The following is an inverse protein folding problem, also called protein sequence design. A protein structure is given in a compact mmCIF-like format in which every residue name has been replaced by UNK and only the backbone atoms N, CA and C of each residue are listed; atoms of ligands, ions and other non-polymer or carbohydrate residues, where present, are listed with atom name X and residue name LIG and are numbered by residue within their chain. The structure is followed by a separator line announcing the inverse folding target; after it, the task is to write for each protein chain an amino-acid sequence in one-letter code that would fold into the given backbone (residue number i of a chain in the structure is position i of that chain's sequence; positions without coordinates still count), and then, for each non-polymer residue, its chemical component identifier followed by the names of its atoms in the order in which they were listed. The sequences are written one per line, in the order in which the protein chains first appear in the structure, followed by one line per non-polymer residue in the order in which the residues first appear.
data_IF_117206058457
#
_entry.id   IF_117206058457
#
_cell.length_a   1.000
_cell.length_b   1.000
_cell.length_c   1.000
_cell.angle_alpha   90.00
_cell.angle_beta   90.00
_cell.angle_gamma   90.00
#
_symmetry.space_group_name_H-M   'P 1'
#
loop_
_entity.id
_entity.type
_entity.pdbx_description
1 polymer ?
#
# COMPACT_ATOMS: atom_id res chain seq x y z
N UNK A 1 10.03 -15.32 45.12
CA UNK A 1 9.35 -14.81 44.60
C UNK A 1 9.75 -14.07 43.17
N UNK A 2 9.23 -14.99 42.22
CA UNK A 2 10.40 -15.17 40.95
C UNK A 2 9.39 -14.16 39.90
N UNK A 3 9.66 -13.71 39.47
CA UNK A 3 8.88 -12.67 38.38
C UNK A 3 9.33 -13.34 36.93
N UNK A 4 8.04 -13.61 36.18
CA UNK A 4 7.91 -14.72 35.40
C UNK A 4 8.37 -13.23 33.98
N UNK A 5 9.31 -13.71 33.76
CA UNK A 5 9.68 -13.24 32.51
C UNK A 5 8.75 -14.02 31.34
N UNK A 6 7.47 -12.90 31.12
CA UNK A 6 7.01 -13.71 29.50
C UNK A 6 7.87 -13.78 28.65
N UNK A 7 8.37 -13.98 27.88
CA UNK A 7 9.00 -14.08 26.34
C UNK A 7 7.65 -13.47 25.64
N UNK A 8 7.72 -12.60 25.25
CA UNK A 8 7.00 -12.70 23.83
C UNK A 8 7.54 -13.42 22.58
N UNK A 9 6.99 -14.46 22.23
CA UNK A 9 6.66 -14.68 21.19
C UNK A 9 7.18 -13.94 20.21
N UNK A 10 8.14 -12.77 19.91
CA UNK A 10 8.72 -12.34 18.49
C UNK A 10 8.05 -13.10 17.49
N UNK A 11 7.11 -13.12 16.58
CA UNK A 11 6.12 -13.70 15.19
C UNK A 11 7.28 -13.97 14.66
N UNK A 12 7.87 -14.77 14.17
CA UNK A 12 9.01 -14.83 13.10
C UNK A 12 8.66 -14.08 11.75
N UNK A 13 7.02 -13.83 11.38
CA UNK A 13 6.58 -13.58 10.37
C UNK A 13 6.15 -12.03 10.56
N UNK A 14 5.78 -11.63 11.99
CA UNK A 14 4.79 -9.99 11.39
C UNK A 14 5.97 -9.21 10.99
N UNK A 15 5.14 -8.17 10.06
CA UNK A 15 5.70 -7.32 9.50
C UNK A 15 5.29 -5.61 10.05
N UNK A 16 3.91 -5.73 10.72
CA UNK A 16 3.89 -3.95 11.53
C UNK A 16 2.36 -5.01 12.12
N UNK A 17 2.25 -4.15 13.09
CA UNK A 17 1.73 -4.12 14.20
C UNK A 17 0.89 -2.76 14.82
N UNK A 18 -0.43 -2.45 14.45
CA UNK A 18 -1.12 -1.30 14.75
C UNK A 18 -2.20 -1.40 15.59
N UNK A 19 -1.69 -0.62 17.37
CA UNK A 19 -2.26 -0.74 18.55
C UNK A 19 -3.38 0.47 18.62
N UNK A 20 -4.50 0.39 19.31
CA UNK A 20 -5.38 1.35 19.22
C UNK A 20 -5.06 2.77 18.73
N UNK A 21 -4.98 2.90 17.26
CA UNK A 21 -4.86 3.88 16.52
C UNK A 21 -6.25 4.89 16.44
N UNK A 22 -6.02 5.96 16.31
CA UNK A 22 -7.06 7.12 16.33
C UNK A 22 -6.24 8.13 15.65
N UNK A 23 -7.26 8.33 14.04
CA UNK A 23 -6.66 9.22 12.84
C UNK A 23 -8.20 10.49 12.95
N UNK A 24 -7.46 11.83 12.81
CA UNK A 24 -8.51 12.66 12.95
C UNK A 24 -8.04 13.68 11.59
N UNK A 25 -8.70 14.40 11.06
CA UNK A 25 -8.98 15.45 10.33
C UNK A 25 -9.67 16.87 10.62
N UNK A 26 -8.31 17.56 10.83
CA UNK A 26 -9.38 18.29 11.85
C UNK A 26 -9.59 17.66 13.40
N UNK A 27 -11.01 18.73 13.17
CA UNK A 27 -11.83 18.32 14.70
C UNK A 27 -12.23 17.42 14.42
N UNK A 28 -12.33 16.06 13.31
CA UNK A 28 -13.19 15.13 12.74
C UNK A 28 -12.44 14.14 13.11
N UNK A 29 -12.75 12.53 13.97
CA UNK A 29 -12.60 11.88 13.93
C UNK A 29 -12.80 10.87 12.76
N UNK A 30 -12.27 10.67 12.24
CA UNK A 30 -11.93 9.13 10.64
C UNK A 30 -11.80 7.90 11.43
N UNK A 31 -11.47 7.39 12.26
CA UNK A 31 -10.79 6.47 12.79
C UNK A 31 -10.85 6.43 13.99
N UNK A 32 -11.41 4.99 15.11
CA UNK A 32 -11.09 5.19 16.70
C UNK A 32 -10.66 3.56 16.73
N UNK A 33 -9.66 3.19 17.66
CA UNK A 33 -9.43 1.91 18.30
C UNK A 33 -9.33 1.06 17.15
N UNK A 34 -8.38 0.98 16.47
CA UNK A 34 -7.97 0.53 14.86
C UNK A 34 -7.34 -0.42 15.44
N UNK A 35 -7.00 -1.06 15.32
CA UNK A 35 -5.96 -2.32 15.68
C UNK A 35 -5.71 -3.36 14.27
N UNK A 36 -4.46 -3.49 14.02
CA UNK A 36 -4.28 -4.66 12.25
C UNK A 36 -2.56 -4.68 12.88
N UNK A 37 -2.55 -6.51 12.63
CA UNK A 37 -1.63 -7.19 12.34
C UNK A 37 -1.29 -7.35 10.73
N UNK A 38 -0.63 -7.07 10.42
CA UNK A 38 0.36 -7.36 8.87
C UNK A 38 1.66 -8.24 9.23
N UNK A 39 1.16 -9.75 8.65
CA UNK A 39 1.99 -10.68 8.42
C UNK A 39 2.93 -10.36 6.65
N UNK A 40 4.23 -10.85 6.82
CA UNK A 40 5.00 -11.27 5.66
C UNK A 40 4.24 -11.88 4.42
N UNK A 41 3.82 -11.64 3.43
CA UNK A 41 3.24 -12.21 2.26
C UNK A 41 2.24 -12.40 2.33
N UNK A 42 1.28 -11.37 3.16
CA UNK A 42 -0.06 -10.92 2.83
C UNK A 42 -1.14 -10.15 1.97
N UNK A 43 -1.69 -10.11 1.70
CA UNK A 43 -2.53 -8.78 0.40
C UNK A 43 -3.60 -8.71 1.61
N UNK A 44 -3.64 -7.54 2.05
CA UNK A 44 -4.69 -6.64 2.52
C UNK A 44 -5.49 -5.54 1.67
N UNK A 45 -7.02 -6.33 1.47
CA UNK A 45 -7.84 -5.27 0.29
C UNK A 45 -8.56 -4.19 1.44
N UNK A 46 -8.28 -3.40 1.89
CA UNK A 46 -9.21 -1.93 2.15
C UNK A 46 -10.20 -1.85 1.78
N UNK A 47 -11.73 -1.86 2.31
CA UNK A 47 -12.78 -0.90 1.88
C UNK A 47 -13.25 -0.28 2.97
N UNK A 48 -14.49 0.29 2.17
CA UNK A 48 -15.20 1.52 2.81
C UNK A 48 -15.72 2.40 2.38
N UNK A 49 -16.35 2.96 2.79
CA UNK A 49 -17.34 4.58 1.91
C UNK A 49 -16.30 5.41 1.97
N UNK A 50 -16.75 6.23 0.94
CA UNK A 50 -16.09 7.53 0.99
C UNK A 50 -16.11 8.56 1.83
N UNK A 51 -14.49 9.07 2.23
CA UNK A 51 -14.36 9.60 3.37
C UNK A 51 -14.56 9.14 4.52
N UNK A 52 -13.95 8.24 4.33
CA UNK A 52 -13.89 7.24 5.94
C UNK A 52 -12.63 6.90 6.54
N UNK A 53 -11.72 7.46 5.80
CA UNK A 53 -10.47 8.10 6.00
C UNK A 53 -9.30 6.65 5.24
N UNK A 54 -9.71 5.73 4.62
CA UNK A 54 -8.84 4.97 3.54
C UNK A 54 -7.41 5.64 2.95
N UNK A 55 -7.14 6.68 2.54
CA UNK A 55 -6.23 7.29 2.29
C UNK A 55 -5.39 7.65 3.55
N UNK A 56 -6.12 8.41 4.35
CA UNK A 56 -5.24 8.94 5.69
C UNK A 56 -4.62 7.73 6.44
N UNK A 57 -5.48 6.53 6.56
CA UNK A 57 -4.91 5.31 7.06
C UNK A 57 -3.48 4.80 5.88
N UNK A 58 -3.50 4.75 4.86
CA UNK A 58 -2.75 4.63 4.54
C UNK A 58 -1.46 5.48 4.39
N UNK A 59 -1.64 6.45 4.47
CA UNK A 59 -0.41 7.65 4.85
C UNK A 59 -0.42 7.53 5.70
N UNK A 60 -1.01 7.63 7.19
CA UNK A 60 -0.82 7.01 8.37
C UNK A 60 0.39 6.53 8.34
N UNK A 61 0.36 5.38 8.08
CA UNK A 61 0.65 3.93 8.02
C UNK A 61 2.21 3.97 7.29
N UNK A 62 2.22 4.93 6.04
CA UNK A 62 3.24 4.99 5.72
C UNK A 62 4.30 6.37 6.12
N UNK A 63 3.54 7.21 7.02
CA UNK A 63 4.53 8.14 8.29
C UNK A 63 4.34 9.67 7.25
N UNK A 64 3.47 9.65 6.61
CA UNK A 64 3.09 10.81 5.48
C UNK A 64 1.89 11.62 6.31
N UNK A 65 1.62 11.15 6.84
CA UNK A 65 0.60 11.80 8.08
C UNK A 65 1.04 11.70 9.45
N UNK A 66 1.36 12.38 10.46
CA UNK A 66 1.39 12.44 11.48
C UNK A 66 0.81 12.74 12.55
N UNK A 67 -0.06 13.25 12.36
CA UNK A 67 -0.98 13.72 13.14
C UNK A 67 -2.56 12.60 13.76
N UNK A 68 -2.15 11.81 14.66
CA UNK A 68 -2.82 10.13 15.43
C UNK A 68 -2.07 10.26 16.75
N UNK A 69 -3.10 9.36 16.95
CA UNK A 69 -2.79 8.74 18.84
C UNK A 69 -2.80 7.21 18.55
N UNK A 70 -2.17 6.46 19.23
CA UNK A 70 -2.01 5.22 19.55
C UNK A 70 -0.46 4.88 18.77
N UNK A 71 0.11 3.61 18.23
CA UNK A 71 0.71 3.20 17.95
C UNK A 71 1.15 2.47 16.86
N UNK A 72 1.76 2.66 15.91
CA UNK A 72 2.17 2.18 15.07
C UNK A 72 3.72 1.31 14.81
N UNK A 73 4.01 0.07 14.95
CA UNK A 73 5.18 -0.71 15.06
C UNK A 73 5.49 -1.72 14.23
N UNK A 74 7.05 -1.09 12.91
CA UNK A 74 7.39 -1.97 12.03
C UNK A 74 8.35 -3.02 12.64
N UNK A 75 8.39 -4.02 12.31
CA UNK A 75 9.07 -5.40 12.62
C UNK A 75 10.51 -5.68 11.43
N UNK A 76 11.10 -5.41 11.51
CA UNK A 76 12.45 -5.73 9.98
C UNK A 76 13.32 -6.82 10.98
N UNK A 77 13.90 -7.76 10.22
CA UNK A 77 14.89 -8.59 11.21
C UNK A 77 16.03 -7.84 11.36
N UNK A 78 16.28 -6.67 10.80
CA UNK A 78 17.39 -6.17 11.49
C UNK A 78 17.58 -5.13 12.08
N UNK A 79 16.26 -4.45 12.64
CA UNK A 79 16.31 -3.44 13.50
C UNK A 79 14.98 -3.23 13.90
N UNK A 80 14.48 -4.11 15.29
CA UNK A 80 13.25 -3.64 16.58
C UNK A 80 13.68 -1.71 16.41
N UNK A 81 12.73 -1.49 16.20
CA UNK A 81 12.63 0.41 17.02
C UNK A 81 13.68 1.52 16.25
N UNK A 82 13.71 1.48 14.80
CA UNK A 82 14.02 2.46 14.34
C UNK A 82 13.11 2.62 12.64
N UNK A 83 12.58 3.86 13.61
CA UNK A 83 11.49 5.08 12.50
C UNK A 83 11.53 4.06 10.88
N UNK A 84 10.14 4.33 9.91
CA UNK A 84 10.59 3.84 9.09
C UNK A 84 11.54 4.44 8.03
N UNK A 85 12.76 3.34 7.75
CA UNK A 85 13.46 3.94 6.75
C UNK A 85 13.08 3.47 5.56
N UNK A 86 13.46 4.72 5.00
CA UNK A 86 12.39 5.10 3.41
C UNK A 86 12.69 3.77 2.67
N UNK A 87 13.71 3.23 2.48
CA UNK A 87 14.14 2.01 1.67
C UNK A 87 12.60 0.81 1.83
N UNK A 88 12.31 0.75 2.90
CA UNK A 88 11.42 -0.72 3.28
C UNK A 88 10.15 -0.87 2.78
N UNK A 89 9.22 0.29 1.59
CA UNK A 89 8.19 0.21 1.32
C UNK A 89 7.93 1.40 0.00
N UNK A 90 7.14 0.87 -0.61
CA UNK A 90 6.86 1.78 -1.47
C UNK A 90 5.22 1.98 -1.64
N UNK A 91 4.88 3.64 -1.56
CA UNK A 91 3.90 4.18 -1.30
C UNK A 91 3.34 4.70 -2.37
N UNK A 92 2.29 4.22 -2.77
CA UNK A 92 1.56 5.20 -4.05
C UNK A 92 0.21 5.27 -3.96
N UNK A 93 -0.16 6.88 -3.44
CA UNK A 93 -1.20 7.70 -3.51
C UNK A 93 -2.15 7.72 -4.41
N UNK A 94 -3.16 8.51 -4.32
CA UNK A 94 -4.29 9.16 -4.99
C UNK A 94 -3.72 9.96 -6.16
N UNK A 95 -2.60 10.36 -6.20
CA UNK A 95 -1.81 10.89 -6.66
C UNK A 95 -0.59 10.43 -7.34
N UNK A 96 -0.71 10.37 -8.86
CA UNK A 96 0.78 9.37 -9.35
C UNK A 96 1.93 10.12 -8.88
N UNK A 97 2.66 10.87 -8.38
CA UNK A 97 3.58 11.59 -8.27
C UNK A 97 4.49 11.55 -9.73
N UNK A 98 4.08 11.84 -10.69
CA UNK A 98 4.90 12.01 -12.35
C UNK A 98 4.31 13.64 -12.42
N UNK A 99 5.77 14.25 -13.18
CA UNK A 99 5.56 15.41 -13.90
C UNK A 99 4.81 15.34 -15.28
N UNK A 100 3.99 16.30 -15.16
CA UNK A 100 2.95 16.72 -16.58
C UNK A 100 3.77 16.82 -17.90
N UNK A 101 4.87 17.70 -17.84
CA UNK A 101 5.74 18.22 -18.84
C UNK A 101 6.63 17.13 -19.25
N UNK A 102 7.08 16.06 -18.75
CA UNK A 102 8.01 15.23 -19.15
C UNK A 102 7.33 14.36 -19.96
N UNK A 103 8.07 13.45 -20.40
CA UNK A 103 8.10 12.13 -21.24
C UNK A 103 7.36 11.23 -20.06
N UNK A 104 6.67 10.24 -20.54
CA UNK A 104 6.71 8.62 -19.82
C UNK A 104 7.73 8.25 -19.48
N UNK A 105 8.60 8.18 -20.41
CA UNK A 105 9.74 7.51 -19.91
C UNK A 105 11.07 8.31 -19.26
N UNK A 106 11.02 9.59 -19.30
CA UNK A 106 11.73 10.54 -18.49
C UNK A 106 11.46 10.77 -16.97
N UNK A 107 9.96 10.48 -17.14
CA UNK A 107 9.49 10.50 -15.73
C UNK A 107 9.72 9.13 -15.07
N UNK A 108 9.99 8.21 -15.27
CA UNK A 108 10.04 6.72 -15.07
C UNK A 108 11.53 7.04 -14.86
N UNK A 109 12.54 7.50 -15.55
CA UNK A 109 13.89 7.80 -15.46
C UNK A 109 14.55 8.48 -14.34
N UNK A 110 13.58 9.44 -13.94
CA UNK A 110 13.61 10.43 -12.65
C UNK A 110 13.46 9.36 -11.57
N UNK A 111 11.98 9.25 -11.65
CA UNK A 111 11.79 8.32 -10.50
C UNK A 111 12.93 7.30 -10.04
N UNK A 112 13.41 6.18 -10.83
CA UNK A 112 13.99 5.28 -10.79
C UNK A 112 15.88 5.85 -10.30
N UNK A 113 16.26 6.75 -10.60
CA UNK A 113 17.12 7.44 -10.46
C UNK A 113 16.93 8.10 -8.62
N UNK A 114 16.34 8.60 -8.01
CA UNK A 114 15.87 9.24 -7.20
C UNK A 114 15.57 8.20 -5.99
N UNK A 115 15.42 6.84 -6.94
CA UNK A 115 15.54 5.19 -5.88
C UNK A 115 16.40 5.01 -5.80
N UNK A 116 17.74 5.27 -6.29
CA UNK A 116 19.13 5.15 -6.53
C UNK A 116 19.09 3.61 -7.17
N UNK A 117 18.00 3.33 -8.13
CA UNK A 117 17.82 2.60 -9.44
C UNK A 117 18.31 3.04 -10.76
N UNK A 118 19.30 2.02 -11.65
CA UNK A 118 19.77 2.44 -12.70
C UNK A 118 19.13 1.17 -13.61
N UNK A 119 18.53 2.12 -14.71
CA UNK A 119 17.95 1.04 -16.15
C UNK A 119 17.92 1.99 -17.20
N UNK A 120 18.72 0.43 -18.25
CA UNK A 120 18.63 1.36 -19.45
C UNK A 120 17.10 1.59 -20.03
N UNK A 121 16.72 2.54 -20.74
CA UNK A 121 15.61 2.95 -21.81
C UNK A 121 15.10 1.50 -22.54
N UNK A 122 15.68 0.94 -23.14
CA UNK A 122 14.98 -0.41 -23.37
C UNK A 122 13.97 -1.44 -21.73
N UNK A 123 14.90 -1.62 -21.20
CA UNK A 123 14.60 -2.14 -19.77
C UNK A 123 13.07 -1.16 -19.71
N UNK A 124 13.53 0.39 -19.40
CA UNK A 124 12.07 0.92 -19.23
C UNK A 124 11.13 0.64 -19.86
N UNK A 125 11.26 0.80 -21.65
CA UNK A 125 10.52 0.73 -22.39
C UNK A 125 9.34 -0.61 -22.25
N UNK A 126 10.14 -2.21 -21.83
CA UNK A 126 10.13 -3.22 -21.50
C UNK A 126 9.16 -3.57 -19.93
N UNK A 127 9.04 -2.37 -19.33
CA UNK A 127 8.26 -2.44 -18.17
C UNK A 127 6.83 -1.80 -18.47
N UNK A 128 7.08 -0.62 -19.72
CA UNK A 128 5.71 -0.53 -20.17
C UNK A 128 5.36 -1.01 -20.52
N UNK A 129 5.61 -2.51 -21.58
CA UNK A 129 4.62 -3.29 -22.31
C UNK A 129 3.48 -4.03 -21.47
N UNK A 130 4.40 -4.32 -20.01
CA UNK A 130 3.10 -4.73 -19.15
C UNK A 130 1.84 -4.02 -19.24
N UNK A 131 1.80 -2.88 -19.14
CA UNK A 131 0.37 -2.54 -18.74
C UNK A 131 0.19 -1.53 -20.18
N UNK A 132 0.88 -2.08 -21.80
CA UNK A 132 0.62 -1.90 -23.53
C UNK A 132 0.92 -0.47 -23.11
N UNK A 133 1.77 0.03 -22.65
CA UNK A 133 2.15 1.57 -23.00
C UNK A 133 3.42 1.63 -23.30
N UNK A 134 3.64 0.84 -25.13
CA UNK A 134 5.13 1.32 -25.51
C UNK A 134 4.95 2.63 -26.36
N UNK A 135 4.01 2.57 -27.35
CA UNK A 135 4.02 3.66 -27.96
C UNK A 135 3.75 4.73 -27.44
N UNK A 136 3.48 5.29 -26.18
CA UNK A 136 3.04 6.00 -25.32
C UNK A 136 4.40 6.60 -24.56
N UNK A 137 5.64 6.35 -24.77
CA UNK A 137 6.84 6.16 -24.17
C UNK A 137 7.44 7.69 -24.31
N UNK A 138 7.56 8.19 -24.92
CA UNK A 138 7.62 9.31 -25.72
C UNK A 138 6.62 10.73 -25.58
N UNK A 139 5.60 10.22 -25.34
CA UNK A 139 4.39 11.51 -25.15
C UNK A 139 4.32 12.30 -23.55
N UNK A 140 4.04 13.71 -23.79
CA UNK A 140 4.17 14.34 -22.72
C UNK A 140 3.15 13.56 -21.30
N UNK A 141 3.15 13.14 -20.42
CA UNK A 141 2.46 12.86 -19.51
C UNK A 141 0.99 13.90 -19.37
N UNK A 142 1.25 14.49 -19.64
CA UNK A 142 0.15 15.49 -19.25
C UNK A 142 -1.13 15.13 -20.87
N UNK A 143 -0.25 14.74 -21.66
CA UNK A 143 -0.92 14.33 -22.85
C UNK A 143 -2.00 12.84 -22.53
N UNK A 144 -1.83 11.82 -21.65
CA UNK A 144 -2.08 10.51 -21.37
C UNK A 144 -3.52 11.01 -20.74
N UNK A 145 -4.61 10.13 -21.23
CA UNK A 145 -5.74 9.82 -20.33
C UNK A 145 -5.53 9.14 -18.70
N UNK A 146 -7.00 9.60 -17.89
CA UNK A 146 -6.77 9.03 -16.73
C UNK A 146 -6.32 8.12 -15.74
N UNK A 147 -6.35 6.85 -17.18
CA UNK A 147 -6.17 5.77 -16.65
C UNK A 147 -4.68 5.12 -17.16
N UNK A 148 -4.60 5.67 -18.50
CA UNK A 148 -2.75 5.74 -18.89
C UNK A 148 -2.14 6.11 -17.82
N UNK A 149 -2.10 7.49 -17.09
CA UNK A 149 -1.28 8.45 -16.07
C UNK A 149 -1.50 7.23 -15.31
N UNK A 150 -2.47 6.86 -14.72
CA UNK A 150 -2.51 5.68 -13.19
C UNK A 150 -1.58 3.98 -14.19
N UNK A 151 -1.79 3.77 -15.11
CA UNK A 151 -0.83 2.81 -15.47
C UNK A 151 0.51 2.81 -15.56
N UNK A 152 1.00 4.14 -16.35
CA UNK A 152 2.40 4.69 -15.64
C UNK A 152 3.29 4.56 -14.51
N UNK A 153 2.09 5.23 -13.67
CA UNK A 153 2.19 5.01 -12.15
C UNK A 153 2.37 3.97 -11.26
N UNK A 154 1.61 2.81 -11.87
CA UNK A 154 1.42 1.29 -11.50
C UNK A 154 3.01 0.72 -12.47
N UNK A 155 3.43 1.21 -13.26
CA UNK A 155 4.82 0.75 -14.04
C UNK A 155 5.47 0.56 -12.84
N UNK A 156 5.83 1.78 -12.02
CA UNK A 156 7.14 2.03 -11.06
C UNK A 156 6.68 0.70 -9.83
N UNK A 157 5.94 -0.11 -9.42
CA UNK A 157 5.62 -1.36 -9.18
C UNK A 157 6.66 -2.31 -9.81
N UNK A 158 7.03 -2.69 -11.20
CA UNK A 158 8.01 -3.34 -11.80
C UNK A 158 9.57 -3.08 -12.01
N UNK A 159 9.27 -1.52 -10.91
CA UNK A 159 11.08 -0.70 -10.73
C UNK A 159 11.04 -1.15 -9.27
N UNK A 160 10.33 -1.02 -8.23
CA UNK A 160 10.49 -1.33 -7.17
C UNK A 160 11.34 -2.39 -6.59
N UNK A 161 12.16 -2.26 -5.81
CA UNK A 161 12.85 -3.41 -4.60
C UNK A 161 12.05 -3.38 -3.70
N UNK A 162 11.17 -2.57 -3.22
CA UNK A 162 10.62 -2.67 -1.74
C UNK A 162 9.69 -3.87 -1.92
N UNK A 163 9.56 -4.66 -0.44
CA UNK A 163 9.04 -5.81 -0.25
C UNK A 163 7.71 -5.45 0.32
N UNK A 164 7.33 -3.88 0.80
CA UNK A 164 5.95 -4.04 1.23
C UNK A 164 5.25 -2.32 0.00
N UNK A 165 4.35 -2.91 -0.37
CA UNK A 165 3.40 -1.95 -0.75
C UNK A 165 2.10 -1.13 -0.53
N UNK A 166 2.19 0.14 -0.41
CA UNK A 166 1.17 0.57 0.30
C UNK A 166 0.24 1.30 -0.46
N UNK A 167 -0.60 1.06 -1.80
CA UNK A 167 -1.20 1.59 -2.56
C UNK A 167 -2.47 2.00 -2.23
N UNK A 168 -2.89 3.08 -2.60
CA UNK A 168 -4.05 3.78 -2.43
C UNK A 168 -4.64 4.14 -3.68
N UNK A 169 -6.39 3.03 -3.49
CA UNK A 169 -6.88 3.11 -5.09
C UNK A 169 -6.65 2.81 -6.16
N UNK A 170 -5.23 1.77 -5.91
CA UNK A 170 -4.14 1.48 -7.62
C UNK A 170 -5.41 1.19 -9.08
N UNK A 171 -6.60 0.52 -8.73
CA UNK A 171 -7.23 -0.04 -10.21
C UNK A 171 -8.15 1.43 -10.43
N UNK A 172 -8.19 2.44 -9.66
CA UNK A 172 -9.02 3.88 -10.39
C UNK A 172 -8.57 4.07 -11.89
N UNK A 173 -9.39 3.87 -12.17
CA UNK A 173 -9.72 4.28 -13.85
C UNK A 173 -8.64 3.35 -14.86
N UNK A 174 -8.90 2.15 -13.82
CA UNK A 174 -8.12 1.22 -15.33
C UNK A 174 -9.61 0.52 -15.67
N UNK A 175 -9.36 0.11 -16.89
CA UNK A 175 -9.86 -1.15 -17.53
C UNK A 175 -9.72 -2.62 -17.26
N UNK A 176 -10.89 -3.11 -17.29
CA UNK A 176 -10.90 -4.80 -16.84
C UNK A 176 -9.66 -5.34 -17.10
N UNK A 177 -8.85 -5.64 -18.59
CA UNK A 177 -7.23 -5.74 -18.23
C UNK A 177 -6.33 -5.51 -17.66
N UNK A 178 -6.32 -4.39 -17.59
CA UNK A 178 -5.56 -3.36 -16.89
C UNK A 178 -5.15 -4.31 -15.27
N UNK A 179 -6.60 -4.35 -14.97
CA UNK A 179 -6.94 -4.46 -13.37
C UNK A 179 -6.46 -5.85 -13.23
N UNK A 180 -7.08 -6.91 -14.22
CA UNK A 180 -6.28 -7.88 -14.81
C UNK A 180 -4.76 -8.30 -14.05
N UNK A 181 -3.93 -7.43 -14.37
CA UNK A 181 -2.74 -7.07 -14.66
C UNK A 181 -2.11 -6.72 -13.37
N UNK A 182 -2.73 -6.03 -12.74
CA UNK A 182 -2.41 -5.38 -11.50
C UNK A 182 -2.59 -6.73 -10.43
N UNK A 183 -3.75 -7.36 -10.58
CA UNK A 183 -4.06 -8.22 -9.65
C UNK A 183 -2.85 -9.62 -9.68
N UNK A 184 -2.91 -9.60 -10.54
CA UNK A 184 -1.71 -10.83 -11.35
C UNK A 184 -0.12 -10.53 -10.72
N UNK A 185 0.37 -8.79 -10.51
CA UNK A 185 1.92 -8.21 -10.43
C UNK A 185 1.61 -8.59 -8.65
N UNK A 186 0.07 -8.47 -7.95
CA UNK A 186 0.45 -8.42 -6.43
C UNK A 186 0.25 -9.73 -6.14
N UNK A 187 -0.62 -10.55 -6.41
CA UNK A 187 0.58 -11.87 -6.49
C UNK A 187 1.27 -12.29 -6.66
N UNK A 188 1.79 -11.72 -7.75
CA UNK A 188 3.46 -12.71 -8.10
C UNK A 188 4.36 -11.94 -6.72
N UNK A 189 4.09 -10.73 -6.28
CA UNK A 189 4.83 -9.90 -5.72
C UNK A 189 4.73 -10.90 -3.94
N UNK A 190 3.67 -11.26 -3.74
CA UNK A 190 3.48 -12.11 -2.57
C UNK A 190 3.49 -13.60 -2.91
N UNK A 191 3.76 -14.01 -3.57
CA UNK A 191 4.38 -15.02 -4.17
C UNK A 191 5.81 -15.35 -3.76
N UNK A 192 6.67 -14.38 -3.38
CA UNK A 192 8.21 -13.92 -3.69
C UNK A 192 8.64 -12.51 -2.17
N UNK A 193 7.63 -13.31 -1.22
CA UNK A 193 7.42 -12.52 0.09
C UNK A 193 7.35 -11.01 0.18
N UNK A 194 6.74 -10.90 -0.83
CA UNK A 194 5.93 -9.13 -0.57
C UNK A 194 4.85 -9.17 0.29
N UNK A 195 4.79 -7.88 0.54
CA UNK A 195 3.60 -7.79 1.29
C UNK A 195 2.65 -6.39 0.53
N UNK A 196 1.73 -6.57 0.69
CA UNK A 196 0.84 -5.81 0.38
C UNK A 196 -0.49 -5.21 0.70
N UNK A 197 -0.31 -3.73 0.57
CA UNK A 197 -1.59 -3.30 1.78
C UNK A 197 -2.69 -2.13 0.30
N UNK A 198 -3.30 -2.28 0.26
CA UNK A 198 -4.10 -1.04 -0.82
C UNK A 198 -5.68 -1.33 -0.40
N UNK A 199 -6.25 -0.18 -0.91
CA UNK A 199 -7.84 0.46 -0.86
C UNK A 199 -8.49 0.33 -2.00
N UNK A 200 -9.98 0.19 -1.86
CA UNK A 200 -10.34 -0.05 -2.83
C UNK A 200 -12.41 0.20 -2.84
N UNK A 201 -12.68 0.57 -3.68
CA UNK A 201 -14.06 0.53 -3.52
C UNK A 201 -14.58 -0.53 -4.30
N UNK A 202 -14.00 -1.71 -4.84
CA UNK A 202 -14.71 -3.07 -5.53
C UNK A 202 -14.28 -3.81 -4.29
N UNK A 203 -14.74 -5.44 -4.01
CA UNK A 203 -15.02 -6.20 -3.26
C UNK A 203 -14.07 -7.42 -4.44
N UNK A 204 -13.54 -7.49 -4.16
CA UNK A 204 -12.36 -8.83 -4.16
C UNK A 204 -12.65 -10.43 -3.91
N UNK A 205 -13.12 -11.15 -4.89
CA UNK A 205 -13.45 -12.25 -4.65
C UNK A 205 -12.26 -13.43 -4.79
N UNK A 206 -11.08 -12.58 -3.89
CA UNK A 206 -9.95 -13.47 -3.73
C UNK A 206 -9.45 -14.33 -2.69
N UNK A 207 -9.55 -15.53 -2.83
CA UNK A 207 -8.42 -16.43 -1.60
C UNK A 207 -7.34 -15.83 -0.99
N UNK A 208 -6.67 -14.94 -1.35
CA UNK A 208 -5.18 -14.51 -1.26
C UNK A 208 -5.37 -13.59 -0.40
N UNK A 209 -6.66 -12.60 -0.57
CA UNK A 209 -6.68 -11.39 0.15
C UNK A 209 -7.47 -11.33 1.34
N UNK A 210 -7.06 -10.89 2.30
CA UNK A 210 -7.46 -10.38 3.42
C UNK A 210 -8.56 -9.25 3.49
N UNK A 211 -9.21 -9.07 3.59
CA UNK A 211 -10.75 -8.34 3.45
C UNK A 211 -11.06 -6.83 4.53
N UNK A 212 -11.03 -6.17 4.47
CA UNK A 212 -10.73 -5.76 5.73
C UNK A 212 -12.21 -4.41 5.27
N UNK A 213 -12.94 -4.08 6.59
CA UNK A 213 -14.12 -3.28 5.81
C UNK A 213 -13.94 -2.07 7.17
N UNK A 214 -13.43 -1.01 7.04
CA UNK A 214 -13.29 0.32 7.39
C UNK A 214 -14.49 0.74 7.94
N UNK A 215 -15.22 0.46 7.80
CA UNK A 215 -16.81 0.92 8.26
C UNK A 215 -17.10 0.33 9.66
N UNK A 216 -16.23 -0.80 9.64
CA UNK A 216 -16.23 -1.08 11.32
C UNK A 216 -16.00 -0.36 12.47
N UNK A 217 -14.85 0.73 11.93
CA UNK A 217 -14.10 1.72 13.08
C UNK A 217 -14.16 2.89 13.03
N UNK A 218 -15.79 3.11 12.32
CA UNK A 218 -16.54 4.83 12.59
C UNK A 218 -16.40 4.89 14.17
N UNK A 219 -16.22 6.42 14.02
CA UNK A 219 -16.15 7.02 16.02
C UNK A 219 -17.86 6.56 16.48
N UNK A 220 -18.75 6.25 15.42
CA UNK A 220 -20.47 6.28 16.03
C UNK A 220 -20.86 4.59 16.05
N UNK A 221 -20.10 3.72 15.84
CA UNK A 221 -20.23 2.52 16.34
C UNK A 221 -19.68 1.79 17.52
N UNK A 222 -21.22 1.48 18.34
CA UNK A 222 -20.59 0.41 19.21
C UNK A 222 -20.43 -0.98 18.82
N UNK A 223 -19.53 -1.32 18.75
CA UNK A 223 -18.67 -1.97 18.38
C UNK A 223 -18.89 -3.35 19.17
N UNK A 224 -19.90 -3.87 19.41
CA UNK A 224 -19.62 -5.32 19.99
C UNK A 224 -19.02 -5.87 19.24
N UNK A 225 -17.33 -6.07 19.72
CA UNK A 225 -16.37 -7.18 19.47
C UNK A 225 -16.65 -8.39 19.62
N UNK A 226 -16.80 -8.78 18.20
CA UNK A 226 -16.90 -10.76 18.63
C UNK A 226 -15.97 -11.23 18.17
N UNK A 227 -14.82 -11.50 19.69
CA UNK A 227 -13.32 -12.17 19.88
C UNK A 227 -13.32 -13.13 18.85
N UNK A 228 -14.05 -13.48 18.52
CA UNK A 228 -13.82 -14.47 16.98
C UNK A 228 -12.75 -14.33 15.98
N UNK A 229 -12.81 -12.99 15.72
CA UNK A 229 -11.92 -12.63 14.18
C UNK A 229 -10.96 -12.57 14.10
N UNK A 230 -10.27 -13.58 15.20
CA UNK A 230 -8.65 -13.03 15.63
C UNK A 230 -8.66 -15.03 15.63
N UNK A 231 -9.56 -15.71 16.01
CA UNK A 231 -9.31 -17.57 16.13
C UNK A 231 -9.10 -18.11 14.37
N UNK A 232 -9.79 -17.46 13.48
CA UNK A 232 -9.62 -17.68 12.09
C UNK A 232 -8.46 -17.19 11.17
N UNK A 233 -7.12 -16.45 12.08
CA UNK A 233 -5.65 -16.12 11.58
C UNK A 233 -5.14 -16.88 11.80
#
# INVERSE_FOLDING_TARGET
MLKKFEFCHIDIGMLLKINSLLIKRGNKILIRDFNLIIQKSQIIAISGSNGIGKSTLLETISGLQKNYDGEINFFNQDNINKGLNRSGFFFLGHLNALKDELSVLDNLKIWAQVNLLCFKDSELKKKLHYFNLNDLSNLKFNRLSFGQKRKVALTKLLLTQAKFWILDEPCNGLDSISEQKFIQLILKHQSQGGTVIFTSHKKYKNKNFILLDLNLWKPNKILKINSNIWENL
#
